data_IF_677554594030
#
_entry.id   IF_677554594030
#
_cell.length_a   1.000
_cell.length_b   1.000
_cell.length_c   1.000
_cell.angle_alpha   90.00
_cell.angle_beta   90.00
_cell.angle_gamma   90.00
#
_symmetry.space_group_name_H-M   'P 1'
#
loop_
_entity.id
_entity.type
_entity.pdbx_description
1 polymer ?
#
# COMPACT_ATOMS: atom_id res chain seq x y z
N UNK A 1 15.02 1.81 11.46
CA UNK A 1 13.94 2.15 12.47
C UNK A 1 14.22 0.84 13.21
N UNK A 2 14.58 1.00 14.60
CA UNK A 2 14.63 -0.44 15.57
C UNK A 2 13.55 -0.88 15.41
N UNK A 3 13.81 -2.41 15.93
CA UNK A 3 12.74 -3.42 15.63
C UNK A 3 11.26 -2.89 16.56
N UNK A 4 11.35 -1.88 17.23
CA UNK A 4 10.42 -1.49 18.71
C UNK A 4 9.36 -0.71 18.49
N UNK A 5 8.41 -0.48 17.19
CA UNK A 5 7.83 0.12 16.79
C UNK A 5 6.83 -0.99 16.12
N UNK A 6 6.48 -2.20 16.02
CA UNK A 6 5.53 -3.02 15.43
C UNK A 6 3.69 -2.54 15.84
N UNK A 7 2.96 -2.32 14.59
CA UNK A 7 1.43 -2.25 15.46
C UNK A 7 1.35 -3.27 15.62
N UNK A 8 0.32 -3.05 16.65
CA UNK A 8 -0.55 -4.11 17.20
C UNK A 8 -0.97 -5.36 16.48
N UNK A 9 -0.68 -6.84 16.56
CA UNK A 9 -0.96 -7.68 15.79
C UNK A 9 -2.46 -8.05 15.29
N UNK A 10 -3.20 -8.50 14.05
CA UNK A 10 -4.35 -8.89 13.72
C UNK A 10 -4.75 -7.54 12.73
N UNK A 11 -5.73 -7.99 11.72
CA UNK A 11 -6.41 -6.75 10.79
C UNK A 11 -7.24 -5.57 11.88
N UNK A 12 -6.70 -4.46 11.38
CA UNK A 12 -7.77 -2.93 11.81
C UNK A 12 -9.12 -2.81 11.43
N UNK A 13 -9.82 -2.48 12.73
CA UNK A 13 -11.03 -2.03 11.81
C UNK A 13 -11.54 -0.70 12.56
N UNK A 14 -11.83 0.28 11.95
CA UNK A 14 -12.79 1.38 12.14
C UNK A 14 -13.84 1.32 12.58
N UNK A 15 -14.91 1.35 14.12
CA UNK A 15 -15.96 1.57 14.06
C UNK A 15 -16.15 2.99 14.48
N UNK A 16 -17.43 3.01 13.88
CA UNK A 16 -17.25 4.74 13.71
C UNK A 16 -18.84 5.34 14.00
N UNK A 17 -19.23 6.05 14.95
CA UNK A 17 -20.21 6.55 15.22
C UNK A 17 -21.07 7.50 15.07
N UNK A 18 -22.62 8.00 14.83
CA UNK A 18 -23.13 8.52 13.95
C UNK A 18 -23.07 9.81 14.42
N UNK A 19 -22.51 9.92 15.74
CA UNK A 19 -22.06 11.64 16.79
C UNK A 19 -21.14 11.95 16.01
N UNK A 20 -20.03 11.64 15.42
CA UNK A 20 -18.62 11.96 15.19
C UNK A 20 -17.71 11.55 15.80
N UNK A 21 -17.86 9.93 16.57
CA UNK A 21 -16.41 9.02 17.50
C UNK A 21 -16.46 7.97 16.42
N UNK A 22 -15.46 7.57 17.19
CA UNK A 22 -14.92 6.51 16.60
C UNK A 22 -14.22 5.71 17.47
N UNK A 23 -13.92 4.02 17.57
CA UNK A 23 -13.07 3.47 17.86
C UNK A 23 -12.23 2.43 16.82
N UNK A 24 -11.31 2.61 17.18
CA UNK A 24 -9.87 1.48 16.36
C UNK A 24 -9.85 0.55 16.98
N UNK A 25 -10.42 -1.01 16.79
CA UNK A 25 -10.33 -2.19 17.19
C UNK A 25 -8.94 -3.15 15.97
N UNK A 26 -8.14 -3.88 17.24
CA UNK A 26 -7.82 -4.52 16.13
C UNK A 26 -7.69 -6.00 16.65
N UNK A 27 -8.61 -7.14 15.80
CA UNK A 27 -8.57 -8.20 16.11
C UNK A 27 -7.87 -9.21 15.95
N UNK A 28 -7.09 -9.33 17.37
CA UNK A 28 -6.45 -10.63 17.50
C UNK A 28 -6.72 -11.70 17.50
N UNK A 29 -6.88 -12.35 16.19
CA UNK A 29 -7.24 -14.23 15.80
C UNK A 29 -6.70 -14.99 16.51
N UNK A 30 -7.31 -15.42 17.52
CA UNK A 30 -6.96 -16.63 17.77
C UNK A 30 -6.19 -16.05 19.57
N UNK A 31 -5.98 -15.16 20.29
CA UNK A 31 -6.19 -15.20 21.84
C UNK A 31 -7.30 -14.79 22.70
N UNK A 32 -7.33 -15.39 23.39
CA UNK A 32 -8.52 -15.87 24.49
C UNK A 32 -9.06 -14.07 24.58
N UNK A 33 -8.68 -13.37 24.21
CA UNK A 33 -8.87 -11.89 25.18
C UNK A 33 -10.02 -10.86 23.72
N UNK A 34 -9.93 -11.48 23.11
CA UNK A 34 -11.02 -10.83 22.35
C UNK A 34 -10.28 -9.88 21.29
N UNK A 35 -11.71 -8.23 20.46
CA UNK A 35 -10.67 -7.64 19.78
C UNK A 35 -10.12 -6.18 21.21
N UNK A 36 -9.32 -5.86 20.49
CA UNK A 36 -7.99 -5.16 21.36
C UNK A 36 -8.62 -3.43 21.02
N UNK A 37 -9.19 -2.45 20.96
CA UNK A 37 -9.28 -1.38 21.47
C UNK A 37 -7.88 -0.35 20.94
N UNK A 38 -7.58 0.38 20.12
CA UNK A 38 -6.06 0.67 20.12
C UNK A 38 -5.95 2.14 20.19
N UNK A 39 -7.08 2.78 19.69
CA UNK A 39 -7.07 4.06 20.03
C UNK A 39 -9.12 4.32 19.81
N UNK A 40 -9.47 5.16 20.57
CA UNK A 40 -10.85 5.97 20.47
C UNK A 40 -10.97 7.35 20.30
N UNK A 41 -11.94 7.75 20.28
CA UNK A 41 -12.52 9.05 20.56
C UNK A 41 -13.97 9.57 20.27
N UNK A 42 -14.31 10.43 21.44
CA UNK A 42 -15.74 11.15 21.73
C UNK A 42 -16.04 11.67 20.46
N UNK A 43 -17.00 11.85 20.30
CA UNK A 43 -17.97 12.31 19.63
C UNK A 43 -18.14 13.64 19.60
N UNK A 44 -17.49 14.15 18.00
CA UNK A 44 -17.83 16.15 17.83
C UNK A 44 -18.24 16.07 16.51
N UNK A 45 -20.13 16.29 16.96
CA UNK A 45 -20.75 16.35 15.40
C UNK A 45 -20.18 16.94 14.09
N UNK A 46 -19.77 18.55 14.35
CA UNK A 46 -19.25 19.32 13.25
C UNK A 46 -18.03 19.12 12.95
N UNK A 47 -17.36 17.54 13.02
CA UNK A 47 -16.28 17.03 12.48
C UNK A 47 -16.26 15.46 12.12
N UNK A 48 -17.78 15.26 12.19
CA UNK A 48 -18.05 13.56 12.16
C UNK A 48 -16.91 13.19 10.71
N UNK A 49 -17.39 14.00 9.66
CA UNK A 49 -17.06 13.08 8.37
C UNK A 49 -15.37 13.14 8.34
N UNK A 50 -14.43 14.04 8.69
CA UNK A 50 -13.23 14.30 9.12
C UNK A 50 -12.46 12.87 10.23
N UNK A 51 -13.06 13.11 11.34
CA UNK A 51 -12.94 11.87 12.07
C UNK A 51 -12.96 10.26 11.63
N UNK A 52 -14.29 10.29 10.68
CA UNK A 52 -14.11 8.94 10.20
C UNK A 52 -13.32 8.62 9.18
N UNK A 53 -12.85 9.49 8.28
CA UNK A 53 -12.08 9.42 7.29
C UNK A 53 -11.08 9.07 8.00
N UNK A 54 -10.46 10.07 9.20
CA UNK A 54 -9.03 9.65 9.81
C UNK A 54 -9.10 8.31 10.27
N UNK A 55 -10.10 8.09 10.89
CA UNK A 55 -10.21 6.58 11.81
C UNK A 55 -9.77 5.24 10.57
N UNK A 56 -10.86 5.22 9.30
CA UNK A 56 -10.70 4.48 8.23
C UNK A 56 -9.00 4.44 7.95
N UNK A 57 -8.01 5.45 7.59
CA UNK A 57 -7.00 5.65 7.29
C UNK A 57 -6.09 4.93 8.36
N UNK A 58 -6.01 5.27 9.32
CA UNK A 58 -5.50 4.69 10.92
C UNK A 58 -5.63 3.21 10.60
N UNK A 59 -6.91 2.86 10.81
CA UNK A 59 -7.43 1.12 10.63
C UNK A 59 -6.77 0.56 9.66
N UNK A 60 -6.43 1.09 8.01
CA UNK A 60 -6.36 0.83 7.21
C UNK A 60 -4.72 0.55 7.11
N UNK A 61 -3.63 2.04 7.63
CA UNK A 61 -2.33 1.36 8.46
C UNK A 61 -1.82 1.14 8.96
N UNK A 62 -2.72 0.09 9.66
CA UNK A 62 -2.81 -0.99 10.93
C UNK A 62 -2.55 -2.31 9.72
N UNK A 63 -3.83 -2.65 9.21
CA UNK A 63 -4.26 -3.75 8.25
C UNK A 63 -2.90 -4.32 7.74
N UNK A 64 -2.12 -2.86 6.76
CA UNK A 64 -1.32 -2.92 5.65
C UNK A 64 0.41 -3.65 6.47
N UNK A 65 0.50 -3.22 8.18
CA UNK A 65 1.62 -4.16 8.45
C UNK A 65 1.10 -5.42 8.91
N UNK A 66 -0.38 -6.06 9.17
CA UNK A 66 -1.01 -7.25 9.14
C UNK A 66 -0.68 -7.90 7.97
N UNK A 67 -1.38 -7.26 7.03
CA UNK A 67 -0.81 -8.38 5.58
C UNK A 67 0.41 -8.40 4.84
N UNK A 68 1.47 -7.26 4.98
CA UNK A 68 3.06 -7.42 4.62
C UNK A 68 4.05 -7.72 5.18
N UNK A 69 3.79 -7.38 6.18
CA UNK A 69 4.55 -7.46 7.55
C UNK A 69 5.54 -6.63 7.35
N UNK A 70 4.83 -5.07 6.59
CA UNK A 70 5.92 -4.12 6.40
C UNK A 70 5.16 -2.71 6.97
N UNK A 71 5.43 -1.90 7.54
CA UNK A 71 5.04 -0.66 7.93
C UNK A 71 4.36 -0.23 6.72
N UNK A 72 4.04 0.86 6.74
CA UNK A 72 3.96 1.98 4.90
C UNK A 72 4.36 2.32 4.74
N UNK A 73 5.93 3.09 5.76
CA UNK A 73 6.78 3.75 5.51
C UNK A 73 7.94 2.66 4.81
N UNK A 74 8.14 1.43 5.28
CA UNK A 74 9.19 0.39 4.96
C UNK A 74 8.88 -0.55 3.22
N UNK A 75 7.46 -0.06 3.20
CA UNK A 75 6.29 -0.51 1.74
C UNK A 75 7.02 0.28 1.08
N UNK A 76 6.88 1.55 1.35
CA UNK A 76 7.01 2.66 0.26
C UNK A 76 8.58 3.14 0.04
N UNK A 77 9.28 2.50 0.76
CA UNK A 77 10.75 2.27 0.65
C UNK A 77 11.36 1.42 -0.28
N UNK A 78 10.69 0.45 0.06
CA UNK A 78 10.43 -1.00 -1.11
C UNK A 78 10.39 -0.75 -2.11
N UNK A 79 9.09 0.19 -2.30
CA UNK A 79 8.69 0.50 -3.72
C UNK A 79 9.58 1.15 -4.44
N UNK A 80 10.04 2.19 -3.72
CA UNK A 80 10.72 3.09 -4.51
C UNK A 80 12.42 2.42 -5.05
N UNK A 81 12.85 1.53 -3.99
CA UNK A 81 13.86 1.25 -4.40
C UNK A 81 13.90 -0.21 -5.65
N UNK A 82 12.44 -0.45 -5.85
CA UNK A 82 12.00 -1.38 -7.01
C UNK A 82 11.90 -0.57 -8.34
N UNK A 83 11.15 0.10 -7.98
CA UNK A 83 11.25 1.44 -8.95
C UNK A 83 12.61 1.52 -9.32
N UNK A 84 13.05 2.54 -8.89
CA UNK A 84 14.90 2.60 -9.21
C UNK A 84 15.67 1.78 -9.63
N UNK A 85 15.69 0.18 -8.94
CA UNK A 85 16.17 -1.04 -9.61
C UNK A 85 15.51 -1.23 -11.32
N UNK A 86 14.11 -0.83 -11.46
CA UNK A 86 13.67 -1.05 -12.84
C UNK A 86 14.21 -0.28 -13.88
N UNK A 87 14.52 1.21 -13.21
CA UNK A 87 14.62 2.11 -14.15
C UNK A 87 15.69 1.73 -14.85
N UNK A 88 16.88 1.59 -13.80
CA UNK A 88 18.25 0.84 -13.91
C UNK A 88 18.14 -0.26 -15.10
N UNK A 89 17.84 -1.40 -14.84
CA UNK A 89 17.45 -2.17 -15.79
C UNK A 89 16.82 -1.64 -17.47
N UNK A 90 16.03 -0.84 -17.51
CA UNK A 90 15.49 -0.14 -18.79
C UNK A 90 16.63 0.55 -19.45
N UNK A 91 17.56 1.48 -18.61
CA UNK A 91 18.81 2.20 -18.91
C UNK A 91 19.99 1.78 -18.97
N UNK A 92 20.59 0.57 -18.57
CA UNK A 92 21.44 -0.35 -18.50
C UNK A 92 21.29 -1.41 -20.30
N UNK A 93 19.96 -1.53 -20.77
CA UNK A 93 19.23 -2.56 -22.01
C UNK A 93 18.97 -3.71 -21.38
N UNK A 94 19.01 -4.21 -19.91
CA UNK A 94 18.49 -5.27 -19.89
C UNK A 94 17.12 -5.89 -20.38
N UNK A 95 16.17 -4.44 -20.11
CA UNK A 95 14.59 -4.84 -20.67
C UNK A 95 14.66 -3.73 -21.87
N UNK A 96 14.60 -4.95 -23.03
CA UNK A 96 14.77 -4.66 -24.41
C UNK A 96 13.25 -3.62 -24.53
N UNK A 97 14.13 -2.67 -25.56
CA UNK A 97 13.52 -1.65 -25.74
C UNK A 97 12.18 -2.14 -26.55
N UNK A 98 12.25 -2.96 -27.90
CA UNK A 98 11.51 -3.20 -28.84
C UNK A 98 10.64 -3.46 -28.68
N UNK A 99 9.22 -3.07 -28.64
CA UNK A 99 7.33 -3.29 -28.14
C UNK A 99 6.95 -4.91 -28.76
N UNK A 100 6.19 -5.14 -28.16
CA UNK A 100 5.37 -6.53 -29.04
C UNK A 100 4.34 -6.29 -30.07
N UNK A 101 4.12 -4.72 -30.28
CA UNK A 101 3.29 -3.96 -31.10
C UNK A 101 4.20 -4.05 -32.48
N UNK A 102 5.79 -3.61 -32.51
CA UNK A 102 6.40 -3.89 -33.70
C UNK A 102 6.40 -4.97 -34.59
N UNK A 103 5.70 -5.99 -34.67
CA UNK A 103 5.21 -6.53 -35.37
C UNK A 103 6.92 -7.98 -35.81
N UNK A 104 6.70 -9.02 -36.46
CA UNK A 104 7.64 -9.69 -36.37
C UNK A 104 7.92 -10.79 -35.66
N UNK A 105 9.29 -11.47 -35.36
CA UNK A 105 9.75 -12.16 -33.87
C UNK A 105 9.02 -12.08 -32.93
N UNK A 106 9.40 -10.42 -32.74
CA UNK A 106 8.99 -9.63 -30.96
C UNK A 106 7.70 -9.63 -30.89
N UNK A 107 6.56 -10.03 -31.92
CA UNK A 107 4.92 -10.68 -31.36
C UNK A 107 5.03 -11.21 -30.69
N UNK A 108 5.72 -12.53 -30.64
CA UNK A 108 5.48 -13.61 -30.12
C UNK A 108 6.46 -14.17 -29.07
N UNK A 109 7.20 -13.07 -28.52
CA UNK A 109 8.62 -13.09 -27.37
C UNK A 109 8.04 -12.16 -26.21
N UNK A 110 7.71 -13.67 -25.26
CA UNK A 110 7.06 -13.18 -23.89
C UNK A 110 8.36 -12.30 -23.22
N UNK A 111 8.99 -12.22 -23.69
CA UNK A 111 10.18 -11.27 -22.88
C UNK A 111 9.70 -9.36 -23.25
N UNK A 112 9.57 -9.39 -24.31
CA UNK A 112 8.61 -8.08 -25.02
C UNK A 112 7.72 -8.10 -24.57
N UNK A 113 6.74 -8.80 -24.00
CA UNK A 113 5.66 -8.76 -23.70
C UNK A 113 5.58 -8.64 -22.13
N UNK A 114 6.36 -8.83 -21.12
CA UNK A 114 7.17 -8.41 -20.02
C UNK A 114 7.51 -6.97 -20.12
N UNK A 115 8.81 -6.95 -20.92
CA UNK A 115 9.23 -5.04 -21.12
C UNK A 115 8.39 -4.46 -21.93
N UNK A 116 7.10 -4.54 -22.19
CA UNK A 116 6.14 -3.28 -22.46
C UNK A 116 5.44 -3.52 -21.18
N UNK A 117 5.29 -4.16 -20.03
CA UNK A 117 4.31 -3.72 -19.24
C UNK A 117 5.45 -4.10 -18.02
N UNK A 118 6.22 -3.85 -17.82
CA UNK A 118 7.19 -3.26 -17.10
C UNK A 118 7.46 -1.85 -16.94
N UNK A 119 7.90 -1.03 -18.69
CA UNK A 119 7.78 0.49 -19.44
C UNK A 119 6.18 0.78 -18.93
N UNK A 120 4.98 0.18 -19.24
CA UNK A 120 3.92 0.78 -19.00
C UNK A 120 3.09 0.82 -16.98
N UNK A 121 4.11 0.22 -16.50
CA UNK A 121 3.63 0.33 -15.16
C UNK A 121 4.80 1.42 -14.69
N UNK A 122 6.04 1.85 -15.19
CA UNK A 122 6.74 2.65 -14.92
C UNK A 122 6.32 4.12 -14.78
N UNK A 123 5.58 3.83 -16.34
CA UNK A 123 4.57 5.35 -16.86
C UNK A 123 3.70 5.58 -16.16
N UNK A 124 2.82 4.76 -15.94
CA UNK A 124 1.96 5.09 -14.52
C UNK A 124 2.22 5.96 -13.30
N UNK A 125 3.65 5.39 -12.62
CA UNK A 125 4.08 5.77 -11.69
C UNK A 125 4.45 7.34 -11.82
N UNK A 126 4.80 7.61 -12.78
CA UNK A 126 5.55 8.83 -13.32
C UNK A 126 4.17 9.69 -13.25
N UNK A 127 2.94 9.51 -13.84
CA UNK A 127 1.61 9.85 -13.70
C UNK A 127 0.84 10.21 -12.53
N UNK A 128 1.46 9.82 -11.61
CA UNK A 128 0.96 9.95 -9.76
C UNK A 128 1.54 10.27 -9.13
N UNK A 129 2.82 10.76 -9.60
CA UNK A 129 3.73 11.78 -9.11
C UNK A 129 3.09 13.12 -9.02
N UNK A 130 2.18 13.85 -9.89
CA UNK A 130 1.80 15.40 -10.89
C UNK A 130 0.35 15.18 -10.41
N UNK A 131 -0.16 14.73 -9.79
CA UNK A 131 -1.67 15.02 -9.47
C UNK A 131 -2.11 14.58 -7.88
#
# INVERSE_FOLDING_TARGET
MSESIKPTPGPWVAQVFEGGGYEICADKQGTYGGTLTVCKRNGHSNRADEMHANARLIAEAGTVFHTTKMTPMQLLERVKELEGALHAAVDSGMVPTSSASDGGASKYSAQVHVADRIRAALAKCQGEQHG
#
